data_IF_448335733433
#
_entry.id   IF_448335733433
#
_cell.length_a   1.000
_cell.length_b   1.000
_cell.length_c   1.000
_cell.angle_alpha   90.00
_cell.angle_beta   90.00
_cell.angle_gamma   90.00
#
_symmetry.space_group_name_H-M   'P 1'
#
loop_
_entity.id
_entity.type
_entity.pdbx_description
1 polymer ?
#
# COMPACT_ATOMS: atom_id res chain seq x y z
N UNK A 1 8.42 -49.50 3.80
CA UNK A 1 8.22 -48.62 2.65
C UNK A 1 6.90 -47.98 3.37
N UNK A 2 6.09 -48.58 4.22
CA UNK A 2 4.56 -47.30 4.64
C UNK A 2 4.39 -46.78 5.57
N UNK A 3 5.53 -47.41 6.59
CA UNK A 3 6.12 -46.62 8.19
C UNK A 3 6.39 -45.60 7.42
N UNK A 4 7.10 -45.35 6.80
CA UNK A 4 7.82 -43.78 6.33
C UNK A 4 6.99 -42.95 5.91
N UNK A 5 5.85 -43.14 4.96
CA UNK A 5 4.96 -42.70 4.44
C UNK A 5 3.85 -42.02 5.32
N UNK A 6 3.66 -43.10 6.35
CA UNK A 6 2.77 -42.36 7.70
C UNK A 6 3.36 -41.41 8.36
N UNK A 7 4.73 -41.86 8.78
CA UNK A 7 5.60 -40.70 9.65
C UNK A 7 5.30 -39.49 8.95
N UNK A 8 6.20 -39.56 7.45
CA UNK A 8 5.56 -38.18 6.80
C UNK A 8 4.14 -36.78 6.17
N UNK A 9 3.24 -38.23 5.96
CA UNK A 9 2.17 -37.80 6.15
C UNK A 9 1.52 -37.28 7.47
N UNK A 10 1.86 -37.79 8.80
CA UNK A 10 1.38 -37.06 10.31
C UNK A 10 2.50 -35.69 10.09
N UNK A 11 3.62 -35.66 9.52
CA UNK A 11 4.19 -34.41 9.96
C UNK A 11 3.92 -33.40 9.46
N UNK A 12 3.43 -33.58 7.55
CA UNK A 12 2.36 -32.82 6.79
C UNK A 12 1.31 -32.32 7.67
N UNK A 13 0.38 -33.08 8.08
CA UNK A 13 -0.62 -32.97 8.65
C UNK A 13 -0.55 -32.20 10.08
N UNK A 14 0.41 -32.33 10.71
CA UNK A 14 0.88 -31.74 11.75
C UNK A 14 1.22 -30.10 11.71
N UNK A 15 2.22 -30.21 10.42
CA UNK A 15 2.90 -29.10 10.58
C UNK A 15 0.97 -28.08 9.68
N UNK A 16 0.44 -28.03 8.99
CA UNK A 16 -0.72 -27.74 8.67
C UNK A 16 -1.54 -27.67 9.35
N UNK A 17 -1.47 -28.34 10.35
CA UNK A 17 -2.59 -28.04 11.62
C UNK A 17 -2.53 -26.20 12.32
N UNK A 18 -1.25 -25.80 11.81
CA UNK A 18 -1.08 -24.63 13.29
C UNK A 18 -1.11 -23.30 11.95
N UNK A 19 -1.81 -23.58 10.88
CA UNK A 19 -2.60 -21.94 10.44
C UNK A 19 -3.35 -21.21 11.08
N UNK A 20 -3.13 -20.83 12.17
CA UNK A 20 -4.30 -19.59 13.23
C UNK A 20 -4.30 -18.70 12.01
N UNK A 21 -5.65 -18.43 11.49
CA UNK A 21 -6.17 -17.37 10.61
C UNK A 21 -5.90 -16.22 11.54
N UNK A 22 -5.60 -15.10 11.22
CA UNK A 22 -5.48 -14.10 11.52
C UNK A 22 -6.20 -12.91 11.08
N UNK A 23 -6.55 -11.59 11.56
CA UNK A 23 -7.24 -10.57 11.25
C UNK A 23 -7.10 -9.72 10.66
N UNK A 24 -7.52 -9.01 9.68
CA UNK A 24 -6.69 -8.26 8.17
C UNK A 24 -7.53 -7.32 7.99
N UNK A 25 -6.81 -5.80 8.21
CA UNK A 25 -7.29 -5.09 7.77
C UNK A 25 -7.27 -4.66 6.14
N UNK A 26 -8.31 -4.37 5.88
CA UNK A 26 -8.51 -3.79 4.22
C UNK A 26 -8.29 -2.10 3.97
N UNK A 27 -7.75 -1.94 4.00
CA UNK A 27 -7.00 -0.06 3.75
C UNK A 27 -8.53 0.44 2.59
N UNK A 28 -8.93 1.22 2.77
CA UNK A 28 -9.11 2.40 1.23
C UNK A 28 -8.42 2.62 0.56
N UNK A 29 -6.91 2.31 0.87
CA UNK A 29 -5.72 2.21 -0.36
C UNK A 29 -5.53 1.30 -1.01
N UNK A 30 -6.17 0.12 -1.09
CA UNK A 30 -6.09 -0.92 -1.41
C UNK A 30 -5.21 -1.97 -0.66
N UNK A 31 -4.23 -1.36 0.75
CA UNK A 31 -2.97 -2.57 1.56
C UNK A 31 -4.05 -2.95 2.22
N UNK A 32 -3.34 -4.16 1.98
CA UNK A 32 -3.69 -4.92 3.63
C UNK A 32 -2.58 -5.15 4.35
N UNK A 33 -3.55 -5.17 5.94
CA UNK A 33 -2.57 -5.40 6.92
C UNK A 33 -2.93 -6.94 7.50
N UNK A 34 -2.30 -7.64 7.37
CA UNK A 34 -2.08 -9.20 7.91
C UNK A 34 -1.72 -9.37 9.31
N UNK A 35 -1.34 -10.42 10.12
CA UNK A 35 -0.87 -10.58 11.17
C UNK A 35 -1.57 -9.83 12.13
N UNK A 36 -2.94 -9.61 12.64
CA UNK A 36 -3.22 -8.68 13.33
C UNK A 36 -4.08 -9.34 14.31
N UNK A 37 -4.22 -8.49 15.90
CA UNK A 37 -5.67 -9.11 16.38
C UNK A 37 -6.28 -7.48 16.58
N UNK A 38 -7.80 -7.43 16.03
CA UNK A 38 -8.42 -6.48 16.41
C UNK A 38 -9.28 -6.64 17.82
N UNK A 39 -8.60 -5.51 18.44
CA UNK A 39 -8.98 -5.49 19.84
C UNK A 39 -10.41 -4.49 19.68
N UNK A 40 -10.62 -3.55 19.22
CA UNK A 40 -11.56 -2.95 19.78
C UNK A 40 -11.69 -2.01 17.81
N UNK A 41 -13.25 -1.54 18.03
CA UNK A 41 -13.48 -0.84 16.35
C UNK A 41 -14.71 0.49 17.02
N UNK A 42 -13.89 1.62 17.42
CA UNK A 42 -14.68 2.74 17.81
C UNK A 42 -15.07 3.71 16.86
N UNK A 43 -16.04 4.58 17.20
CA UNK A 43 -16.97 5.40 15.95
C UNK A 43 -15.32 5.98 14.85
N UNK A 44 -14.24 6.71 15.70
CA UNK A 44 -13.33 7.14 15.17
C UNK A 44 -11.93 6.21 14.80
N UNK A 45 -12.18 5.17 15.64
CA UNK A 45 -10.49 4.95 15.71
C UNK A 45 -10.36 3.32 15.67
N UNK A 46 -9.87 2.17 14.88
CA UNK A 46 -9.59 0.86 15.45
C UNK A 46 -8.48 0.76 16.19
N UNK A 47 -8.55 -0.12 17.27
CA UNK A 47 -7.53 -0.48 17.89
C UNK A 47 -7.17 -1.73 17.57
N UNK A 48 -5.59 -2.30 17.25
CA UNK A 48 -5.60 -3.58 17.11
C UNK A 48 -3.89 -3.71 17.94
N UNK A 49 -3.72 -5.21 17.84
CA UNK A 49 -2.10 -5.60 18.27
C UNK A 49 -1.51 -6.46 16.93
N UNK A 50 -0.01 -5.92 16.60
CA UNK A 50 0.43 -6.48 15.80
C UNK A 50 0.99 -7.81 16.33
N UNK A 51 0.91 -8.75 15.31
CA UNK A 51 2.08 -9.61 15.38
C UNK A 51 0.87 -10.92 15.81
N UNK A 52 1.28 -12.27 15.72
CA UNK A 52 0.85 -13.38 16.20
C UNK A 52 0.09 -13.52 17.46
N UNK A 53 1.35 -13.03 18.36
CA UNK A 53 1.05 -12.89 19.91
C UNK A 53 1.13 -11.54 20.63
N UNK A 54 0.15 -11.29 21.21
CA UNK A 54 -0.24 -10.11 21.97
C UNK A 54 0.96 -9.53 22.43
N UNK A 55 2.30 -9.12 22.34
CA UNK A 55 3.04 -8.67 23.16
C UNK A 55 2.61 -7.68 24.19
N UNK A 56 2.87 -8.26 25.53
CA UNK A 56 2.73 -7.64 26.55
C UNK A 56 4.36 -6.42 27.14
N UNK A 57 4.10 -5.54 27.42
CA UNK A 57 5.21 -4.48 28.02
C UNK A 57 5.69 -5.38 29.20
N UNK A 58 6.96 -4.95 29.50
CA UNK A 58 6.95 -5.14 30.82
C UNK A 58 6.09 -4.79 32.17
N UNK A 59 5.40 -3.69 31.69
CA UNK A 59 4.72 -3.36 32.82
C UNK A 59 2.89 -4.18 32.73
N UNK A 60 2.87 -5.34 32.03
CA UNK A 60 1.46 -5.95 31.65
C UNK A 60 0.62 -5.00 30.60
N UNK A 61 0.41 -4.16 29.96
CA UNK A 61 0.46 -3.23 29.14
C UNK A 61 0.55 -3.86 27.33
N UNK A 62 -0.68 -4.58 27.00
CA UNK A 62 -0.71 -4.88 25.31
C UNK A 62 0.36 -3.58 24.59
N UNK A 63 0.97 -3.81 23.81
CA UNK A 63 1.22 -2.94 22.52
C UNK A 63 0.30 -2.79 21.61
N UNK A 64 -1.09 -1.31 21.80
CA UNK A 64 -1.57 -1.23 21.00
C UNK A 64 -1.47 -0.44 19.98
N UNK A 65 -1.73 -0.80 18.76
CA UNK A 65 -1.67 0.50 17.35
C UNK A 65 -2.95 0.77 17.08
N UNK A 66 -3.42 2.31 16.62
CA UNK A 66 -4.53 2.82 16.20
C UNK A 66 -4.49 3.35 14.69
N UNK A 67 -5.46 2.74 14.35
CA UNK A 67 -5.87 3.71 12.59
C UNK A 67 -6.69 3.82 12.48
N UNK A 68 -7.11 5.22 12.16
CA UNK A 68 -8.54 5.96 11.90
C UNK A 68 -9.50 4.88 10.92
N UNK A 69 -10.63 4.90 11.29
CA UNK A 69 -11.59 4.42 10.99
C UNK A 69 -11.92 4.77 9.22
N UNK A 70 -11.72 5.86 9.16
CA UNK A 70 -12.05 5.95 7.47
C UNK A 70 -10.83 5.76 6.59
N UNK A 71 -9.52 5.29 6.98
CA UNK A 71 -8.63 4.79 6.31
C UNK A 71 -8.83 2.91 6.24
N UNK A 72 -10.30 2.61 7.21
CA UNK A 72 -10.18 1.20 6.90
C UNK A 72 -11.72 1.05 5.85
N UNK A 73 -11.01 0.11 5.02
CA UNK A 73 -12.87 -0.60 4.20
C UNK A 73 -13.70 -1.50 5.06
N UNK A 74 -12.25 -2.37 5.45
CA UNK A 74 -12.96 -4.09 6.19
C UNK A 74 -12.12 -4.62 7.08
N UNK A 75 -12.78 -5.28 8.05
CA UNK A 75 -11.85 -6.24 8.82
C UNK A 75 -12.44 -7.11 8.60
N UNK A 76 -11.48 -8.25 8.30
CA UNK A 76 -11.74 -9.65 8.26
C UNK A 76 -11.18 -10.37 9.81
N UNK A 77 -12.06 -10.95 10.41
CA UNK A 77 -11.54 -11.56 11.41
C UNK A 77 -11.02 -13.22 11.47
N UNK A 78 -10.21 -14.06 12.68
CA UNK A 78 -9.82 -14.73 12.27
C UNK A 78 -11.18 -16.22 11.77
N UNK A 79 -12.35 -15.95 12.67
CA UNK A 79 -13.29 -16.69 12.20
C UNK A 79 -14.14 -16.72 10.76
N UNK A 80 -13.59 -15.78 10.16
CA UNK A 80 -14.34 -15.61 8.77
C UNK A 80 -15.02 -14.38 8.75
N UNK A 81 -15.56 -13.93 9.51
CA UNK A 81 -16.42 -12.97 9.92
C UNK A 81 -16.07 -11.41 9.47
N UNK A 82 -16.48 -10.70 8.56
CA UNK A 82 -16.18 -9.89 8.03
C UNK A 82 -17.13 -8.43 8.60
N UNK A 83 -16.73 -7.48 9.03
CA UNK A 83 -17.30 -6.09 9.68
C UNK A 83 -16.40 -4.88 8.32
N UNK A 84 -17.92 -4.11 8.29
CA UNK A 84 -17.61 -3.24 7.36
C UNK A 84 -16.77 -1.95 7.82
N UNK A 85 -16.08 -1.27 7.83
CA UNK A 85 -15.47 -0.68 8.96
C UNK A 85 -15.30 1.28 8.15
N UNK A 86 -15.79 1.35 6.47
CA UNK A 86 -16.53 1.73 5.84
C UNK A 86 -17.40 2.74 6.65
N UNK A 87 -17.35 4.16 6.72
CA UNK A 87 -18.45 4.97 7.10
C UNK A 87 -18.71 6.10 5.89
N UNK A 88 -19.82 6.26 5.08
CA UNK A 88 -20.25 7.23 3.88
C UNK A 88 -20.03 8.45 4.54
N UNK A 89 -19.18 9.01 4.08
CA UNK A 89 -18.58 10.26 4.57
C UNK A 89 -20.05 11.47 4.09
N UNK A 90 -20.33 11.92 4.74
CA UNK A 90 -21.36 13.42 4.80
C UNK A 90 -21.41 14.30 3.53
N UNK A 91 -19.70 14.38 2.92
CA UNK A 91 -19.52 16.04 2.29
C UNK A 91 -19.74 15.57 0.90
N UNK A 92 -21.09 14.54 0.64
CA UNK A 92 -21.12 14.59 -0.89
C UNK A 92 -20.58 13.82 -1.94
N UNK A 93 -19.84 13.09 -1.64
CA UNK A 93 -19.85 12.16 -2.41
C UNK A 93 -19.83 10.82 -1.65
N UNK A 94 -21.51 10.68 -1.94
CA UNK A 94 -22.53 9.46 -1.78
C UNK A 94 -21.31 8.03 -2.55
N UNK A 95 -20.05 7.40 -1.97
CA UNK A 95 -19.81 6.49 -2.80
C UNK A 95 -20.86 5.43 -1.77
N UNK A 96 -21.41 4.10 -2.58
CA UNK A 96 -22.34 3.17 -1.77
C UNK A 96 -21.24 2.40 -1.27
N UNK A 97 -21.12 1.18 -0.34
CA UNK A 97 -20.39 0.22 -0.32
C UNK A 97 -20.10 -0.62 -1.12
N UNK A 98 -20.69 -1.00 -2.00
CA UNK A 98 -20.23 -2.03 -3.24
C UNK A 98 -19.27 -0.71 -4.53
N UNK A 99 -19.55 0.79 -4.37
CA UNK A 99 -18.17 1.24 -5.14
C UNK A 99 -17.32 1.37 -4.48
N UNK A 100 -17.43 1.73 -3.36
CA UNK A 100 -16.24 2.01 -2.25
C UNK A 100 -15.51 0.26 -2.53
N UNK A 101 -15.63 -0.70 -2.45
CA UNK A 101 -15.40 -2.11 -2.25
C UNK A 101 -14.99 -2.10 -4.09
N UNK A 102 -15.17 -1.71 -4.71
CA UNK A 102 -14.51 -2.04 -6.07
C UNK A 102 -13.95 -0.63 -6.43
N UNK A 103 -13.83 0.33 -5.88
CA UNK A 103 -12.53 1.48 -5.63
C UNK A 103 -11.31 0.74 -4.59
N UNK A 104 -11.54 0.15 -3.98
CA UNK A 104 -10.57 -0.83 -2.88
C UNK A 104 -9.95 -1.79 -3.91
N UNK A 105 -10.86 -2.56 -4.56
CA UNK A 105 -10.29 -3.61 -5.64
C UNK A 105 -9.03 -3.08 -6.38
N UNK A 106 -9.83 -2.00 -7.36
CA UNK A 106 -9.01 -1.03 -8.12
C UNK A 106 -7.75 -0.96 -7.52
N UNK A 107 -7.56 -0.44 -6.45
CA UNK A 107 -6.56 0.06 -5.58
C UNK A 107 -5.41 -0.89 -5.21
N UNK A 108 -5.95 -2.09 -4.72
CA UNK A 108 -5.24 -3.56 -4.47
C UNK A 108 -4.42 -3.83 -5.46
N UNK A 109 -5.28 -3.90 -7.25
CA UNK A 109 -4.36 -4.62 -8.04
C UNK A 109 -3.53 -3.44 -8.60
N UNK A 110 -4.12 -2.48 -8.34
CA UNK A 110 -2.86 -1.64 -8.94
C UNK A 110 -1.72 -1.41 -7.94
N UNK A 111 -1.49 -1.66 -6.93
CA UNK A 111 -0.61 -1.81 -6.15
C UNK A 111 0.09 -3.33 -6.14
N UNK A 112 -0.56 -4.46 -6.24
CA UNK A 112 0.23 -5.58 -7.01
C UNK A 112 0.28 -5.78 -8.33
N UNK A 113 -0.16 -5.17 -9.62
CA UNK A 113 0.20 -5.15 -10.75
C UNK A 113 1.13 -4.25 -11.55
N UNK A 114 0.60 -2.85 -10.53
CA UNK A 114 1.64 -1.21 -11.75
C UNK A 114 2.70 -1.68 -11.53
N UNK A 115 4.09 -1.80 -11.85
CA UNK A 115 5.44 -1.37 -11.84
C UNK A 115 5.41 0.18 -12.96
N UNK A 116 6.10 0.53 -11.84
CA UNK A 116 6.64 1.87 -12.48
C UNK A 116 8.22 1.87 -12.61
N UNK A 117 8.95 0.60 -13.43
CA UNK A 117 9.95 0.85 -13.64
C UNK A 117 10.68 2.18 -14.39
N UNK A 118 10.44 2.74 -15.19
CA UNK A 118 11.13 3.97 -15.52
C UNK A 118 11.25 5.27 -15.03
N UNK A 119 9.97 5.43 -14.47
CA UNK A 119 9.56 7.40 -14.02
C UNK A 119 10.55 7.61 -12.72
N UNK A 120 11.13 6.48 -11.82
CA UNK A 120 11.97 6.81 -11.12
C UNK A 120 13.55 7.31 -11.35
N UNK A 121 13.95 6.16 -12.19
CA UNK A 121 15.00 6.25 -12.68
C UNK A 121 15.10 7.86 -13.77
N UNK A 122 14.32 7.83 -14.52
CA UNK A 122 14.17 9.32 -15.27
C UNK A 122 14.15 10.25 -14.40
N UNK A 123 13.28 10.46 -13.29
CA UNK A 123 13.55 11.38 -12.52
C UNK A 123 15.47 11.62 -11.72
N UNK A 124 15.65 10.43 -11.60
CA UNK A 124 16.65 10.52 -11.05
C UNK A 124 18.03 11.25 -11.61
N UNK A 125 18.15 10.74 -13.30
CA UNK A 125 18.42 11.37 -14.26
C UNK A 125 18.95 12.85 -14.83
N UNK A 126 17.23 13.69 -14.72
CA UNK A 126 17.05 14.91 -15.29
C UNK A 126 17.24 15.74 -13.77
N UNK A 127 17.08 15.15 -13.02
CA UNK A 127 17.36 15.80 -10.90
C UNK A 127 18.84 15.82 -11.15
N UNK A 128 19.54 14.89 -11.52
CA UNK A 128 20.97 14.93 -11.67
C UNK A 128 21.84 15.74 -12.44
N UNK A 129 22.08 15.41 -13.57
CA UNK A 129 22.04 16.11 -14.41
C UNK A 129 21.95 18.17 -14.54
N UNK A 130 20.60 18.21 -13.81
CA UNK A 130 20.12 19.55 -13.51
C UNK A 130 21.38 20.05 -12.44
N UNK A 131 22.27 19.44 -11.08
CA UNK A 131 23.28 20.03 -10.78
C UNK A 131 24.01 20.87 -11.56
N UNK A 132 24.77 20.37 -12.49
CA UNK A 132 25.44 20.81 -13.12
C UNK A 132 25.42 22.07 -14.41
N UNK A 133 23.71 22.47 -14.12
CA UNK A 133 23.36 23.52 -15.48
C UNK A 133 22.66 24.94 -14.38
N UNK A 134 21.75 24.27 -13.43
CA UNK A 134 21.14 25.09 -12.47
C UNK A 134 21.59 25.54 -11.51
N UNK A 135 21.00 26.69 -11.18
CA UNK A 135 21.88 27.18 -9.53
C UNK A 135 21.04 25.92 -8.60
N UNK A 136 22.26 25.73 -7.51
CA UNK A 136 21.19 25.02 -6.13
C UNK A 136 20.18 24.88 -5.81
N UNK A 137 19.99 26.21 -5.67
CA UNK A 137 18.41 26.16 -4.93
C UNK A 137 16.94 25.97 -6.28
N UNK A 138 17.52 25.70 -7.68
CA UNK A 138 16.31 25.27 -8.28
C UNK A 138 16.68 24.21 -8.39
N UNK A 139 17.70 23.22 -8.35
CA UNK A 139 17.91 21.86 -8.49
C UNK A 139 16.18 21.33 -7.28
N UNK A 140 16.60 21.75 -6.54
CA UNK A 140 15.79 21.36 -5.29
C UNK A 140 13.91 21.38 -6.15
N UNK A 141 13.29 22.64 -6.94
CA UNK A 141 12.55 22.24 -7.60
C UNK A 141 12.23 21.23 -8.67
N UNK A 142 13.24 20.61 -9.37
CA UNK A 142 13.36 19.58 -10.55
C UNK A 142 12.52 18.42 -9.96
N UNK A 143 13.20 17.84 -9.20
CA UNK A 143 11.83 16.66 -8.61
C UNK A 143 10.23 17.25 -7.95
N UNK A 144 9.85 17.85 -7.56
CA UNK A 144 8.69 18.43 -7.36
C UNK A 144 8.05 18.59 -8.85
N UNK A 145 8.50 19.58 -10.18
CA UNK A 145 7.54 19.94 -10.90
C UNK A 145 8.14 18.50 -12.01
N UNK A 146 8.87 17.68 -11.76
CA UNK A 146 9.07 15.85 -12.68
C UNK A 146 8.03 15.51 -11.70
N UNK A 147 7.22 15.44 -10.44
CA UNK A 147 6.54 14.23 -9.89
C UNK A 147 5.02 15.37 -10.39
N UNK A 148 4.96 16.59 -10.51
CA UNK A 148 3.52 16.80 -10.72
C UNK A 148 3.29 16.87 -12.58
N UNK A 149 4.19 16.66 -13.05
CA UNK A 149 4.27 16.94 -14.47
C UNK A 149 3.87 15.31 -14.33
N UNK A 150 3.66 14.23 -13.92
CA UNK A 150 4.20 12.68 -13.81
C UNK A 150 2.44 12.45 -13.77
N UNK A 151 2.16 13.38 -12.57
CA UNK A 151 1.10 13.11 -11.90
C UNK A 151 -0.55 13.50 -13.19
N UNK A 152 -0.38 14.38 -13.67
CA UNK A 152 -1.06 15.09 -15.23
C UNK A 152 -1.63 13.69 -16.04
N UNK A 153 -0.55 13.48 -16.36
CA UNK A 153 -0.52 11.79 -17.16
C UNK A 153 -1.55 11.08 -16.26
N UNK A 154 -3.04 10.76 -16.97
CA UNK A 154 -3.25 9.93 -16.25
C UNK A 154 -2.82 8.12 -16.92
N UNK A 155 -2.55 7.54 -16.15
CA UNK A 155 -2.12 5.70 -16.20
C UNK A 155 -3.37 5.22 -16.97
N UNK A 156 -3.05 4.84 -18.35
CA UNK A 156 -3.86 3.32 -19.17
C UNK A 156 -3.88 2.73 -18.15
N UNK A 157 -5.62 2.14 -18.30
CA UNK A 157 -6.01 1.27 -17.81
C UNK A 157 -5.54 -0.26 -18.61
N UNK A 158 -4.72 -1.28 -18.18
CA UNK A 158 -4.64 -2.01 -19.01
C UNK A 158 -5.85 -3.51 -18.79
N UNK A 159 -6.57 -2.55 -19.85
CA UNK A 159 -8.10 -3.96 -20.28
C UNK A 159 -7.74 -5.37 -20.40
N UNK A 160 -6.79 -5.63 -20.55
CA UNK A 160 -6.26 -6.92 -20.70
C UNK A 160 -5.97 -8.28 -20.02
N UNK A 161 -6.08 -7.22 -18.61
CA UNK A 161 -5.68 -8.19 -17.46
C UNK A 161 -6.95 -8.06 -16.32
N UNK A 162 -8.11 -7.51 -16.62
CA UNK A 162 -9.14 -7.60 -15.67
C UNK A 162 -10.24 -8.25 -16.71
N UNK A 163 -10.62 -8.88 -15.82
CA UNK A 163 -12.31 -9.94 -16.28
C UNK A 163 -13.00 -8.49 -16.28
N UNK A 164 -13.68 -8.11 -17.77
CA UNK A 164 -14.16 -7.50 -18.20
C UNK A 164 -15.74 -7.27 -17.26
N UNK A 165 -16.58 -8.19 -16.98
CA UNK A 165 -17.07 -8.35 -15.76
C UNK A 165 -17.10 -7.62 -14.65
N UNK A 166 -16.11 -7.18 -14.10
CA UNK A 166 -15.78 -6.90 -12.65
C UNK A 166 -15.39 -5.02 -12.82
N UNK A 167 -15.28 -4.70 -14.26
CA UNK A 167 -14.78 -3.03 -14.14
C UNK A 167 -15.54 -2.18 -14.50
N UNK A 168 -15.91 -1.66 -12.97
CA UNK A 168 -16.76 -0.48 -12.98
C UNK A 168 -16.02 0.75 -12.89
N UNK A 169 -16.66 1.96 -13.16
CA UNK A 169 -15.87 3.26 -12.81
C UNK A 169 -14.63 3.81 -11.63
N UNK A 170 -15.36 2.92 -10.51
CA UNK A 170 -14.82 3.60 -9.69
C UNK A 170 -13.29 2.06 -9.29
N UNK A 171 -13.23 0.86 -9.76
CA UNK A 171 -12.49 -0.01 -9.83
C UNK A 171 -10.88 0.84 -10.86
N UNK A 172 -11.92 1.45 -12.24
CA UNK A 172 -10.84 2.23 -12.96
C UNK A 172 -10.28 3.29 -12.31
N UNK A 173 -10.86 4.20 -11.68
CA UNK A 173 -10.75 5.26 -10.45
C UNK A 173 -9.93 5.15 -9.50
N UNK A 174 -9.92 3.82 -8.93
CA UNK A 174 -9.32 3.78 -7.65
C UNK A 174 -7.64 2.74 -8.21
N UNK A 175 -7.86 2.41 -9.47
CA UNK A 175 -6.23 1.48 -10.16
C UNK A 175 -5.58 2.83 -10.43
N UNK A 176 -6.22 3.56 -11.07
CA UNK A 176 -5.61 5.01 -11.59
C UNK A 176 -4.76 6.48 -10.71
N UNK A 177 -5.90 5.90 -9.39
CA UNK A 177 -5.29 6.91 -8.48
C UNK A 177 -3.96 6.47 -7.38
N UNK A 178 -3.90 4.95 -7.14
CA UNK A 178 -3.01 4.54 -6.89
C UNK A 178 -1.65 4.34 -7.51
N UNK A 179 -1.81 4.48 -9.10
CA UNK A 179 -0.97 4.20 -10.31
C UNK A 179 -0.56 5.59 -9.88
N UNK A 180 -1.10 6.85 -9.96
CA UNK A 180 -0.50 8.15 -10.00
C UNK A 180 0.28 8.49 -8.42
N UNK A 181 -0.27 7.78 -7.39
CA UNK A 181 0.30 7.95 -5.77
C UNK A 181 1.57 7.21 -6.17
N UNK A 182 1.87 5.88 -6.57
CA UNK A 182 3.04 5.35 -6.86
C UNK A 182 4.03 5.70 -7.58
N UNK A 183 3.58 6.38 -8.98
CA UNK A 183 4.61 7.14 -10.04
C UNK A 183 5.01 8.78 -9.54
N UNK A 184 4.12 9.37 -8.51
CA UNK A 184 4.72 10.66 -7.81
C UNK A 184 5.72 9.99 -6.63
N UNK A 185 5.37 9.55 -6.32
CA UNK A 185 6.06 8.58 -4.71
C UNK A 185 8.05 8.18 -5.54
N UNK A 186 6.86 7.09 -6.46
CA UNK A 186 8.87 7.45 -6.99
C UNK A 186 9.50 8.21 -7.68
N UNK A 187 8.81 9.08 -8.59
CA UNK A 187 9.74 10.51 -9.03
C UNK A 187 10.48 11.12 -7.70
N UNK A 188 9.38 11.22 -6.60
CA UNK A 188 10.13 11.79 -5.30
C UNK A 188 11.31 11.28 -4.79
N UNK A 189 11.43 10.26 -4.58
CA UNK A 189 12.16 9.28 -3.87
C UNK A 189 13.66 9.51 -4.34
N UNK A 190 13.37 9.06 -6.32
CA UNK A 190 14.45 9.10 -6.92
C UNK A 190 14.71 10.54 -6.90
N UNK A 191 14.41 11.91 -7.09
CA UNK A 191 14.48 13.13 -7.11
C UNK A 191 15.63 13.34 -5.69
N UNK A 192 15.33 13.20 -4.74
CA UNK A 192 15.71 13.08 -3.45
C UNK A 192 17.40 12.64 -3.65
N UNK A 193 17.02 11.11 -3.92
CA UNK A 193 18.49 10.54 -4.46
C UNK A 193 19.18 11.19 -5.31
N UNK A 194 19.19 11.60 -6.03
CA UNK A 194 19.62 12.71 -6.81
C UNK A 194 20.19 13.60 -6.69
N UNK A 195 19.70 14.39 -5.70
CA UNK A 195 20.44 15.73 -5.28
C UNK A 195 21.32 15.34 -3.76
N UNK A 196 20.96 14.11 -3.50
CA UNK A 196 22.00 13.72 -2.83
C UNK A 196 23.29 13.34 -2.89
N UNK A 197 22.92 12.40 -4.01
CA UNK A 197 24.50 12.02 -4.69
C UNK A 197 25.18 13.17 -5.37
N UNK A 198 24.52 13.50 -6.06
CA UNK A 198 24.92 15.09 -6.46
C UNK A 198 25.73 16.21 -5.77
N UNK A 199 25.17 16.32 -4.70
CA UNK A 199 26.32 16.95 -4.00
C UNK A 199 27.22 16.77 -3.42
N UNK A 200 27.25 15.16 -2.88
CA UNK A 200 28.14 14.71 -2.84
C UNK A 200 29.27 14.16 -3.56
N UNK A 201 28.72 14.25 -4.73
CA UNK A 201 29.66 14.40 -6.12
C UNK A 201 30.61 15.62 -6.23
N UNK A 202 29.96 16.59 -6.04
CA UNK A 202 30.68 18.23 -6.07
C UNK A 202 31.31 18.53 -4.67
N UNK A 203 31.00 17.62 -3.81
CA UNK A 203 32.15 18.20 -2.24
C UNK A 203 33.59 17.57 -2.47
N UNK A 204 33.50 16.12 -2.95
CA UNK A 204 34.68 15.17 -3.56
C UNK A 204 35.39 15.34 -4.54
N UNK A 205 34.70 16.31 -5.47
CA UNK A 205 35.30 16.63 -6.57
C UNK A 205 36.11 18.38 -6.37
N UNK A 206 35.81 18.80 -5.33
CA UNK A 206 36.44 20.07 -5.12
C UNK A 206 37.93 19.96 -3.82
#
# INVERSE_FOLDING_TARGET
MGRLVTLIFLLVVAACGNSHAQDTLYMMSGRMKTNLNVLEMDSTKIAYAPGRKIKVNSRGLIRTKYKEREDVFEIRYDDGTRELAYIMDSSGYIITPEQARSYVNGCHDAFLYSHNRIVGPACYLVTFGSIFIVPPIAVIAVPCVFSAATAIFTPEFPADRVDETQVDKYYILGYQDTRKIKKVKSSMFFGIAAIATGFAVTFITK
#
